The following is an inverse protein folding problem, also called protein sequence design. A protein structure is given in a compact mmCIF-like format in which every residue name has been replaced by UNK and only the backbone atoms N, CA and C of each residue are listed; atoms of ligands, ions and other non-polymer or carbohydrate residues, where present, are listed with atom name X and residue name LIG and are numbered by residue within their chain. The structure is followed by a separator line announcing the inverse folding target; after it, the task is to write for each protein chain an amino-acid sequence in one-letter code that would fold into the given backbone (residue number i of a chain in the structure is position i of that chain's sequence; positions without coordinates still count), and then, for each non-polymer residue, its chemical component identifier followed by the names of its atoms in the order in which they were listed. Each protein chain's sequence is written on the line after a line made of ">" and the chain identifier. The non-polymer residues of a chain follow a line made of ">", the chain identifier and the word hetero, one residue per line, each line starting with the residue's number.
data_IF_618408672937
#
_entry.id   IF_618408672937
#
_cell.length_a   1.000
_cell.length_b   1.000
_cell.length_c   1.000
_cell.angle_alpha   90.00
_cell.angle_beta   90.00
_cell.angle_gamma   90.00
#
_symmetry.space_group_name_H-M   'P 1'
#
loop_
_entity.id
_entity.type
_entity.pdbx_description
1 polymer ?
#
# COMPACT_ATOMS: atom_id res chain seq x y z
N UNK A 1 -27.51 15.59 -45.10
CA UNK A 1 -26.45 14.21 -45.15
C UNK A 1 -25.34 14.87 -43.91
N UNK A 2 -25.05 16.01 -44.40
CA UNK A 2 -23.62 16.72 -43.55
C UNK A 2 -23.87 17.12 -41.96
N UNK A 3 -25.42 17.62 -41.95
CA UNK A 3 -25.64 18.31 -40.85
C UNK A 3 -25.80 16.31 -39.44
N UNK A 4 -26.80 15.34 -39.61
CA UNK A 4 -26.17 14.38 -39.50
C UNK A 4 -25.05 13.90 -38.84
N UNK A 5 -24.17 13.44 -39.81
CA UNK A 5 -22.73 13.14 -39.69
C UNK A 5 -22.13 14.18 -38.84
N UNK A 6 -22.49 15.44 -38.27
CA UNK A 6 -21.77 16.09 -37.35
C UNK A 6 -22.52 15.80 -35.85
N UNK A 7 -23.42 15.51 -36.05
CA UNK A 7 -24.52 14.92 -34.58
C UNK A 7 -24.14 13.56 -34.17
N UNK A 8 -23.37 12.78 -35.46
CA UNK A 8 -22.90 11.04 -34.47
C UNK A 8 -21.64 11.51 -34.06
N UNK A 9 -20.74 12.79 -34.48
CA UNK A 9 -19.56 12.59 -34.14
C UNK A 9 -19.24 13.09 -32.98
N UNK A 10 -19.92 13.98 -33.34
CA UNK A 10 -20.57 14.95 -31.69
C UNK A 10 -20.88 14.18 -30.43
N UNK A 11 -21.79 12.87 -31.06
CA UNK A 11 -21.95 11.42 -29.82
C UNK A 11 -20.94 10.71 -29.60
N UNK A 12 -20.41 10.69 -30.21
CA UNK A 12 -18.65 9.76 -30.73
C UNK A 12 -17.57 10.34 -29.78
N UNK A 13 -17.94 11.92 -30.05
CA UNK A 13 -16.80 12.51 -29.01
C UNK A 13 -17.08 12.47 -27.69
N UNK A 14 -18.78 12.42 -27.20
CA UNK A 14 -19.20 12.35 -25.65
C UNK A 14 -19.22 11.33 -24.96
N UNK A 15 -18.91 10.26 -25.99
CA UNK A 15 -18.84 9.16 -25.56
C UNK A 15 -17.07 8.75 -25.25
N UNK A 16 -16.70 8.90 -26.43
CA UNK A 16 -15.05 8.93 -25.54
C UNK A 16 -14.50 9.77 -24.40
N UNK A 17 -14.81 10.73 -24.16
CA UNK A 17 -15.12 11.68 -23.17
C UNK A 17 -15.40 11.12 -21.75
N UNK A 18 -16.19 10.22 -22.17
CA UNK A 18 -16.69 9.30 -20.81
C UNK A 18 -15.83 8.40 -20.39
N UNK A 19 -14.20 8.27 -20.43
CA UNK A 19 -13.61 8.42 -19.67
C UNK A 19 -13.97 7.94 -18.24
N UNK A 20 -13.75 6.15 -18.49
CA UNK A 20 -14.31 5.48 -17.10
C UNK A 20 -13.07 6.05 -15.75
N UNK A 21 -14.07 7.55 -15.46
CA UNK A 21 -12.91 8.00 -14.49
C UNK A 21 -13.63 6.65 -13.14
N UNK A 22 -12.84 5.54 -12.95
CA UNK A 22 -13.30 4.98 -11.71
C UNK A 22 -13.71 6.15 -10.43
N UNK A 23 -14.48 6.25 -9.72
CA UNK A 23 -14.98 7.41 -8.49
C UNK A 23 -13.67 6.56 -7.86
N UNK A 24 -12.88 7.39 -7.33
CA UNK A 24 -12.37 7.02 -6.15
C UNK A 24 -13.39 6.53 -5.11
N UNK A 25 -13.30 5.48 -4.65
CA UNK A 25 -13.78 4.59 -3.85
C UNK A 25 -13.50 5.09 -2.75
N UNK A 26 -14.05 5.41 -1.75
CA UNK A 26 -13.48 5.88 -0.34
C UNK A 26 -14.14 4.90 0.69
N UNK A 27 -13.66 3.83 0.75
CA UNK A 27 -13.81 2.67 1.99
C UNK A 27 -13.96 2.65 3.14
N UNK A 28 -15.10 2.61 3.82
CA UNK A 28 -14.75 2.72 5.13
C UNK A 28 -13.91 2.16 6.11
N UNK A 29 -13.71 2.69 6.99
CA UNK A 29 -12.05 1.91 7.70
C UNK A 29 -13.65 1.58 9.34
N UNK A 30 -12.55 0.73 9.69
CA UNK A 30 -11.76 -0.11 9.46
C UNK A 30 -12.25 -0.68 8.03
N UNK A 31 -11.00 -1.63 7.25
CA UNK A 31 -11.37 -1.72 5.91
C UNK A 31 -11.90 -3.30 6.11
N UNK A 32 -12.90 -3.71 5.67
CA UNK A 32 -13.69 -5.55 4.81
C UNK A 32 -12.46 -6.01 4.51
N UNK A 33 -12.10 -7.65 4.92
CA UNK A 33 -11.70 -8.46 3.94
C UNK A 33 -12.08 -8.33 2.55
N UNK A 34 -13.32 -8.62 2.15
CA UNK A 34 -13.81 -7.95 0.75
C UNK A 34 -13.29 -7.44 -0.10
N UNK A 35 -13.06 -6.26 0.39
CA UNK A 35 -12.33 -4.93 -0.42
C UNK A 35 -10.71 -6.05 -0.48
N UNK A 36 -10.06 -6.21 0.82
CA UNK A 36 -8.71 -6.84 0.46
C UNK A 36 -8.61 -7.30 -0.30
N UNK A 37 -9.65 -8.85 -0.49
CA UNK A 37 -9.32 -9.65 -1.48
C UNK A 37 -9.79 -9.09 -3.03
N UNK A 38 -10.68 -7.95 -3.16
CA UNK A 38 -11.27 -7.60 -4.45
C UNK A 38 -9.36 -6.71 -5.23
N UNK A 39 -8.82 -6.00 -4.25
CA UNK A 39 -7.70 -5.56 -4.62
C UNK A 39 -7.05 -6.03 -5.07
N UNK A 40 -6.41 -7.42 -3.91
CA UNK A 40 -5.77 -8.29 -4.54
C UNK A 40 -5.76 -9.00 -5.99
N UNK A 41 -7.18 -9.23 -6.30
CA UNK A 41 -7.79 -9.78 -7.45
C UNK A 41 -7.34 -9.21 -8.68
N UNK A 42 -8.09 -7.51 -8.36
CA UNK A 42 -7.67 -6.97 -9.53
C UNK A 42 -6.29 -6.33 -10.17
N UNK A 43 -5.54 -6.34 -9.18
CA UNK A 43 -3.69 -6.33 -9.68
C UNK A 43 -3.27 -7.85 -9.95
N UNK A 44 -4.15 -8.99 -9.95
CA UNK A 44 -3.72 -10.27 -10.83
C UNK A 44 -3.09 -10.99 -9.72
N UNK A 45 -2.80 -10.77 -8.28
CA UNK A 45 -1.63 -11.19 -7.56
C UNK A 45 -2.07 -12.45 -6.87
N UNK A 46 -1.03 -13.36 -6.92
CA UNK A 46 -1.61 -14.88 -6.58
C UNK A 46 -1.39 -15.16 -5.34
N UNK A 47 -1.60 -13.82 -4.63
CA UNK A 47 -1.63 -13.49 -2.53
C UNK A 47 -2.96 -13.84 -2.56
N UNK A 48 -3.02 -14.53 -1.26
CA UNK A 48 -4.25 -14.89 -0.82
C UNK A 48 -3.87 -14.42 0.90
N UNK A 49 -5.30 -14.41 1.84
CA UNK A 49 -5.81 -13.86 2.98
C UNK A 49 -5.60 -15.43 3.99
N UNK A 50 -5.02 -15.85 4.45
CA UNK A 50 -4.90 -16.44 5.11
C UNK A 50 -5.36 -16.59 6.82
N UNK A 51 -5.11 -15.37 7.23
CA UNK A 51 -5.99 -15.10 8.60
C UNK A 51 -6.28 -13.74 8.49
N UNK A 52 -6.88 -13.73 8.96
CA UNK A 52 -8.24 -12.15 9.21
C UNK A 52 -8.65 -12.10 11.20
N UNK A 53 -7.73 -10.94 11.53
CA UNK A 53 -8.39 -9.98 12.80
C UNK A 53 -9.49 -8.99 12.96
N UNK A 54 -10.86 -8.80 13.30
CA UNK A 54 -11.23 -8.36 13.04
C UNK A 54 -12.21 -7.58 14.25
N UNK A 55 -11.72 -6.60 14.55
CA UNK A 55 -12.28 -5.74 15.88
C UNK A 55 -12.99 -4.90 15.50
N UNK A 56 -13.74 -4.16 16.70
CA UNK A 56 -14.49 -3.07 16.36
C UNK A 56 -14.02 -1.60 15.30
N UNK A 57 -12.80 -1.03 15.96
CA UNK A 57 -12.36 -0.22 15.21
C UNK A 57 -11.06 -0.84 14.64
N UNK A 58 -10.66 -1.79 14.13
CA UNK A 58 -9.33 -2.57 13.70
C UNK A 58 -9.53 -3.59 13.00
N UNK A 59 -9.01 -3.59 11.71
CA UNK A 59 -9.12 -4.87 10.74
C UNK A 59 -7.38 -5.51 10.48
N UNK A 60 -7.14 -6.87 10.26
CA UNK A 60 -5.57 -7.20 10.23
C UNK A 60 -5.86 -8.13 9.44
N UNK A 61 -5.04 -8.48 7.92
CA UNK A 61 -5.22 -9.47 7.10
C UNK A 61 -3.93 -9.52 6.69
N UNK A 62 -3.20 -11.25 7.17
CA UNK A 62 -2.31 -12.00 6.82
C UNK A 62 -2.44 -12.62 5.19
N UNK A 63 -1.44 -11.83 4.59
CA UNK A 63 -1.34 -12.54 3.20
C UNK A 63 0.10 -13.24 3.00
N UNK A 64 -0.27 -14.58 1.92
CA UNK A 64 0.44 -15.25 1.51
C UNK A 64 0.56 -15.28 0.03
N UNK A 65 1.53 -15.87 -0.85
CA UNK A 65 1.62 -16.38 -2.07
C UNK A 65 0.92 -17.45 -1.81
N UNK A 66 0.20 -17.93 -3.01
CA UNK A 66 -0.64 -19.88 -3.03
C UNK A 66 0.81 -20.63 -3.56
N UNK A 67 1.86 -19.94 -3.83
CA UNK A 67 3.14 -20.78 -3.92
C UNK A 67 3.94 -21.23 -2.55
N UNK A 68 3.63 -20.45 -1.78
CA UNK A 68 3.79 -20.44 -0.47
C UNK A 68 3.22 -21.70 0.52
N UNK A 69 3.25 -22.61 0.94
CA UNK A 69 2.87 -24.08 1.45
C UNK A 69 1.67 -23.65 2.42
N UNK A 70 0.39 -23.69 2.29
CA UNK A 70 -0.73 -22.94 3.35
C UNK A 70 -0.68 -23.67 4.65
N UNK A 71 -0.72 -22.66 5.77
CA UNK A 71 -0.51 -22.92 7.09
C UNK A 71 1.41 -22.76 7.70
N UNK A 72 2.07 -22.55 6.80
CA UNK A 72 3.52 -22.23 6.87
C UNK A 72 4.13 -20.69 6.89
N UNK A 73 3.71 -19.95 8.13
CA UNK A 73 4.20 -18.90 8.31
C UNK A 73 5.65 -18.26 7.92
N UNK A 74 6.18 -19.35 8.04
CA UNK A 74 7.71 -19.55 7.70
C UNK A 74 8.40 -19.40 6.87
N UNK A 75 7.80 -19.55 5.76
CA UNK A 75 7.95 -19.58 4.54
C UNK A 75 7.72 -18.75 3.51
N UNK A 76 8.23 -18.23 2.65
CA UNK A 76 8.21 -16.78 1.69
C UNK A 76 7.76 -15.65 2.01
N UNK A 77 7.03 -14.89 1.33
CA UNK A 77 7.04 -13.47 1.93
C UNK A 77 5.91 -12.85 2.65
N UNK A 78 6.03 -12.98 3.75
CA UNK A 78 4.41 -12.12 4.53
C UNK A 78 4.19 -11.07 4.41
N UNK A 79 3.17 -10.67 3.70
CA UNK A 79 2.12 -9.25 3.99
C UNK A 79 0.98 -9.06 4.62
N UNK A 80 0.93 -8.20 5.26
CA UNK A 80 0.14 -7.72 6.39
C UNK A 80 -0.63 -6.24 5.73
N UNK A 81 -1.95 -6.61 5.92
CA UNK A 81 -2.71 -5.41 5.81
C UNK A 81 -3.44 -4.98 7.01
N UNK A 82 -2.87 -3.61 8.25
CA UNK A 82 -3.77 -3.31 8.86
C UNK A 82 -4.24 -2.09 8.74
N UNK A 83 -5.84 -1.78 9.26
CA UNK A 83 -6.53 -0.68 9.11
C UNK A 83 -7.00 -0.43 10.47
N UNK A 84 -7.39 0.88 10.77
CA UNK A 84 -7.89 1.13 11.85
C UNK A 84 -8.78 2.22 11.55
N UNK A 85 -10.24 2.24 11.83
CA UNK A 85 -10.88 3.33 11.56
C UNK A 85 -11.90 3.73 13.11
N UNK A 86 -11.91 4.80 13.67
CA UNK A 86 -12.76 5.25 14.57
C UNK A 86 -13.32 6.84 14.60
N UNK A 87 -14.00 7.29 14.88
CA UNK A 87 -14.73 8.46 14.51
C UNK A 87 -14.18 9.38 13.48
N UNK A 88 -13.20 10.21 13.24
CA UNK A 88 -12.16 10.68 12.18
C UNK A 88 -11.16 10.08 12.03
N UNK A 89 -10.57 9.02 12.66
CA UNK A 89 -9.42 8.41 12.56
C UNK A 89 -9.57 7.59 11.20
N UNK A 90 -8.10 7.65 9.98
CA UNK A 90 -8.14 6.33 9.23
C UNK A 90 -6.69 6.19 9.14
N UNK A 91 -6.46 5.36 9.03
CA UNK A 91 -5.00 4.83 9.32
C UNK A 91 -4.99 3.40 8.14
N UNK A 92 -4.20 3.14 7.32
CA UNK A 92 -3.42 1.89 6.96
C UNK A 92 -2.76 1.48 6.90
N UNK A 93 -1.72 1.00 6.98
CA UNK A 93 -0.74 0.09 6.96
C UNK A 93 -0.47 -1.11 5.50
N UNK A 94 -0.11 -1.34 5.12
CA UNK A 94 0.64 -2.50 3.98
C UNK A 94 1.76 -2.71 4.12
N UNK A 95 2.25 -3.64 4.31
CA UNK A 95 3.55 -4.44 4.53
C UNK A 95 4.15 -5.41 3.86
N UNK A 96 5.14 -5.53 3.84
CA UNK A 96 5.79 -7.10 3.55
C UNK A 96 6.91 -7.63 4.95
N UNK A 97 6.88 -8.58 5.29
CA UNK A 97 8.22 -9.29 5.91
C UNK A 97 8.78 -10.06 5.15
N UNK A 98 10.32 -10.31 4.92
CA UNK A 98 11.02 -11.00 4.27
C UNK A 98 11.14 -11.93 5.21
N UNK A 99 11.44 -13.21 5.18
CA UNK A 99 12.10 -14.66 5.68
C UNK A 99 13.65 -14.09 6.43
N UNK A 100 13.64 -14.68 7.27
CA UNK A 100 14.96 -14.58 8.17
C UNK A 100 16.19 -14.77 7.61
N UNK A 101 15.84 -16.24 6.47
CA UNK A 101 16.65 -16.76 5.59
C UNK A 101 17.00 -16.15 4.90
N UNK A 102 16.26 -14.99 4.05
CA UNK A 102 16.70 -14.60 2.68
C UNK A 102 18.02 -13.34 2.83
N UNK A 103 19.00 -13.78 2.04
CA UNK A 103 20.03 -13.35 1.62
C UNK A 103 19.76 -11.24 0.97
N UNK A 104 20.91 -10.27 2.01
CA UNK A 104 20.29 -9.20 1.20
C UNK A 104 20.17 -8.59 0.31
N UNK A 105 20.84 -9.57 -0.74
CA UNK A 105 20.74 -9.82 -2.38
C UNK A 105 19.13 -10.27 -2.70
N UNK A 106 18.33 -11.37 -2.27
CA UNK A 106 17.16 -11.50 -2.29
C UNK A 106 16.30 -10.53 -2.33
N UNK A 107 16.39 -9.61 -0.98
CA UNK A 107 15.36 -8.60 -0.62
C UNK A 107 15.08 -7.58 -1.60
N UNK A 108 16.63 -7.28 -1.89
CA UNK A 108 16.71 -5.95 -3.12
C UNK A 108 15.83 -6.53 -4.66
N UNK A 109 16.02 -7.69 -4.92
CA UNK A 109 15.94 -7.92 -6.46
C UNK A 109 14.34 -7.91 -6.31
N UNK A 110 13.48 -8.65 -5.23
CA UNK A 110 12.09 -8.80 -4.24
C UNK A 110 11.13 -7.45 -4.24
N UNK A 111 12.23 -6.39 -3.82
CA UNK A 111 11.69 -5.12 -3.70
C UNK A 111 11.49 -4.21 -4.65
N UNK A 112 12.26 -4.64 -5.80
CA UNK A 112 11.90 -3.96 -7.46
C UNK A 112 10.58 -3.74 -7.56
N UNK A 113 9.65 -5.15 -7.46
CA UNK A 113 8.93 -5.46 -7.97
C UNK A 113 7.67 -4.83 -6.28
N UNK A 114 7.98 -5.45 -5.67
CA UNK A 114 7.37 -5.85 -4.03
C UNK A 114 7.05 -3.63 -3.53
N UNK A 115 8.09 -2.86 -3.69
CA UNK A 115 7.63 -1.71 -3.36
C UNK A 115 6.94 -0.73 -4.10
N UNK A 116 6.71 -0.67 -5.69
CA UNK A 116 5.74 0.12 -6.49
C UNK A 116 4.21 -0.42 -6.23
N UNK A 117 4.28 -1.87 -5.73
CA UNK A 117 2.81 -2.75 -5.86
C UNK A 117 2.05 -2.48 -4.19
N UNK A 118 3.28 -1.94 -3.09
CA UNK A 118 2.94 -1.72 -1.76
C UNK A 118 1.77 -0.49 -1.98
N UNK A 119 2.19 0.98 -3.25
CA UNK A 119 1.96 2.03 -3.10
C UNK A 119 1.19 1.81 -3.74
N UNK A 120 0.65 0.97 -4.40
CA UNK A 120 0.00 0.63 -5.77
C UNK A 120 -1.71 0.35 -4.43
N UNK A 121 -1.44 -0.93 -3.81
CA UNK A 121 -2.37 -1.06 -2.49
C UNK A 121 -2.90 -0.53 -1.82
N UNK A 122 -1.83 0.20 -1.23
CA UNK A 122 -2.13 1.01 -0.09
C UNK A 122 -3.39 2.28 -0.96
N UNK A 123 -3.03 2.87 -1.94
CA UNK A 123 -3.18 4.14 -2.43
C UNK A 123 -4.89 3.46 -3.40
N UNK A 124 -4.71 2.14 -3.48
CA UNK A 124 -6.35 1.76 -3.95
C UNK A 124 -7.29 1.04 -3.05
N UNK A 125 -6.68 0.71 -1.65
CA UNK A 125 -7.76 0.59 -0.59
C UNK A 125 -7.72 1.79 0.69
N UNK A 126 -6.90 3.16 0.27
CA UNK A 126 -7.38 4.19 1.32
C UNK A 126 -7.41 5.37 0.37
N UNK A 127 -7.78 5.10 -1.00
CA UNK A 127 -8.58 6.14 -2.03
C UNK A 127 -7.75 7.18 -1.84
N UNK A 128 -8.04 8.28 -2.93
CA UNK A 128 -7.47 9.81 -2.69
C UNK A 128 -6.41 9.96 -3.34
N UNK A 129 -5.13 8.68 -2.99
CA UNK A 129 -3.67 9.24 -3.53
C UNK A 129 -3.59 8.46 -4.90
N UNK A 130 -2.56 8.98 -5.44
CA UNK A 130 -2.13 8.60 -6.99
C UNK A 130 -0.78 7.96 -6.47
N UNK A 131 -0.72 6.83 -6.67
CA UNK A 131 -0.06 5.65 -6.16
C UNK A 131 1.50 5.69 -7.29
N UNK A 132 1.17 6.27 -8.16
CA UNK A 132 2.34 5.99 -9.52
C UNK A 132 3.27 7.51 -8.94
N UNK A 133 2.45 8.42 -8.94
CA UNK A 133 2.91 9.83 -8.90
C UNK A 133 3.35 9.93 -7.19
N UNK A 134 3.14 9.22 -6.17
CA UNK A 134 3.26 9.10 -5.24
C UNK A 134 4.89 8.29 -5.05
N UNK A 135 4.96 7.16 -5.92
CA UNK A 135 6.14 6.45 -5.78
C UNK A 135 7.45 6.74 -6.37
N UNK A 136 6.66 7.78 -7.52
CA UNK A 136 7.80 8.96 -8.16
C UNK A 136 8.74 9.51 -7.37
N UNK A 137 7.87 10.37 -6.52
CA UNK A 137 8.64 11.58 -6.11
C UNK A 137 9.35 10.15 -4.56
N UNK A 138 9.06 9.41 -3.94
CA UNK A 138 9.69 8.52 -3.36
C UNK A 138 11.09 7.98 -3.89
N UNK A 139 10.68 7.72 -4.92
CA UNK A 139 12.20 7.04 -5.90
C UNK A 139 12.80 7.76 -5.94
N UNK A 140 12.96 8.91 -6.49
CA UNK A 140 13.75 10.12 -7.01
C UNK A 140 14.30 10.49 -5.48
N UNK A 141 13.45 10.53 -4.31
CA UNK A 141 14.01 11.55 -2.91
C UNK A 141 15.18 10.02 -2.27
N UNK A 142 14.96 8.40 -2.96
CA UNK A 142 15.76 7.97 -2.52
C UNK A 142 17.17 7.68 -3.19
N UNK A 143 16.70 8.04 -4.44
CA UNK A 143 18.59 7.85 -5.14
C UNK A 143 19.29 9.29 -4.53
N UNK A 144 19.00 10.10 -4.27
CA UNK A 144 19.70 11.23 -3.89
C UNK A 144 19.97 10.76 -2.39
N UNK A 145 20.05 9.16 -1.74
CA UNK A 145 20.38 9.10 -0.39
C UNK A 145 21.29 7.78 -0.31
N UNK A 146 22.28 7.80 -0.80
CA UNK A 146 23.33 6.48 -1.34
C UNK A 146 23.42 5.36 -0.25
N UNK A 147 22.68 5.96 1.17
CA UNK A 147 23.04 5.10 2.35
C UNK A 147 21.46 4.41 3.38
N UNK A 148 20.44 4.34 2.11
CA UNK A 148 19.16 3.79 2.48
C UNK A 148 19.12 2.31 2.94
N UNK A 149 19.92 1.70 1.92
CA UNK A 149 20.23 0.06 2.07
C UNK A 149 20.89 -0.20 3.10
N UNK A 150 21.65 0.49 3.75
CA UNK A 150 22.31 0.14 5.32
C UNK A 150 21.27 0.76 6.58
N UNK A 151 20.94 1.74 6.54
CA UNK A 151 20.62 2.39 7.36
C UNK A 151 19.04 2.39 7.58
N UNK A 152 18.49 1.52 6.32
CA UNK A 152 16.62 1.47 6.55
C UNK A 152 16.59 3.08 5.97
N UNK A 153 15.52 3.29 5.62
CA UNK A 153 14.16 4.25 4.99
C UNK A 153 13.36 4.50 6.29
N UNK A 154 13.60 5.69 6.43
CA UNK A 154 12.11 6.47 7.31
C UNK A 154 11.55 8.07 5.98
N UNK A 155 10.70 7.89 5.98
CA UNK A 155 10.24 8.54 4.30
C UNK A 155 8.85 9.70 4.86
N UNK A 156 8.59 10.62 4.85
CA UNK A 156 7.41 11.14 4.90
C UNK A 156 7.39 11.65 3.92
N UNK A 157 5.91 12.08 3.96
CA UNK A 157 5.11 13.30 2.82
C UNK A 157 3.75 13.17 2.57
N UNK A 158 3.27 14.72 2.93
CA UNK A 158 1.87 15.05 2.39
C UNK A 158 1.47 14.93 1.35
N UNK A 159 0.05 14.05 0.81
CA UNK A 159 -0.87 14.89 0.09
C UNK A 159 -1.97 14.58 -0.07
N UNK A 160 -2.98 15.22 -0.24
CA UNK A 160 -4.55 15.53 -0.49
C UNK A 160 -4.76 15.18 0.84
N UNK A 161 -4.13 16.36 1.82
CA UNK A 161 -4.39 15.94 3.28
C UNK A 161 -4.40 14.80 4.11
N UNK A 162 -3.30 14.12 3.38
CA UNK A 162 -3.06 12.68 4.18
C UNK A 162 -1.58 12.61 3.96
N UNK A 163 -1.37 12.06 4.98
CA UNK A 163 0.08 11.80 5.79
C UNK A 163 0.52 10.15 5.14
N UNK A 164 1.57 10.60 4.58
CA UNK A 164 2.57 9.10 4.00
C UNK A 164 3.13 8.88 4.53
N UNK A 165 3.37 7.80 5.11
CA UNK A 165 5.01 7.46 5.58
C UNK A 165 5.60 5.81 4.92
N UNK A 166 6.90 5.87 4.78
CA UNK A 166 7.16 4.65 3.85
C UNK A 166 8.56 4.26 4.90
N UNK A 167 9.11 3.23 5.50
CA UNK A 167 9.74 2.59 6.43
C UNK A 167 10.10 0.99 5.97
N UNK A 168 11.38 1.71 5.65
CA UNK A 168 11.93 0.01 5.02
C UNK A 168 13.49 -0.08 6.27
N UNK A 169 13.22 -1.32 6.83
CA UNK A 169 14.19 -1.77 7.81
C UNK A 169 15.73 -1.75 7.01
N UNK A 170 16.74 -1.63 7.69
CA UNK A 170 18.47 -1.98 7.16
C UNK A 170 18.00 -3.92 5.98
N UNK A 171 18.79 -3.75 5.48
CA UNK A 171 18.23 -5.21 5.09
C UNK A 171 19.87 -6.29 5.75
N UNK A 172 20.74 -5.44 6.60
CA UNK A 172 21.65 -6.43 7.23
C UNK A 172 21.63 -7.58 7.78
N UNK A 173 22.56 -8.38 7.71
CA UNK A 173 22.06 -10.11 8.25
C UNK A 173 21.95 -10.00 9.82
N UNK A 174 21.70 -8.66 10.44
CA UNK A 174 21.51 -9.05 12.13
C UNK A 174 20.45 -8.21 12.62
N UNK A 175 19.39 -7.82 11.76
CA UNK A 175 18.00 -7.60 11.62
C UNK A 175 17.00 -8.53 11.48
N UNK A 176 16.53 -9.01 12.56
CA UNK A 176 15.08 -9.64 12.07
C UNK A 176 14.35 -9.17 11.80
N UNK A 177 13.11 -9.82 11.17
CA UNK A 177 11.94 -9.59 10.61
C UNK A 177 11.98 -7.73 9.57
N UNK A 178 13.17 -8.07 8.56
CA UNK A 178 13.36 -6.88 7.51
C UNK A 178 11.90 -7.05 6.81
N UNK A 179 11.62 -5.87 6.60
CA UNK A 179 10.43 -5.31 6.22
C UNK A 179 10.05 -4.15 5.56
N UNK A 180 9.28 -4.00 4.68
CA UNK A 180 8.83 -2.61 4.22
C UNK A 180 7.48 -2.24 4.59
N UNK A 181 7.17 -1.36 4.30
CA UNK A 181 5.87 -0.91 4.85
C UNK A 181 5.68 0.43 4.11
N UNK A 182 4.50 0.93 3.48
CA UNK A 182 3.40 2.29 3.55
C UNK A 182 2.25 2.13 4.08
N UNK A 183 2.36 3.28 4.94
CA UNK A 183 1.68 4.29 5.77
C UNK A 183 0.77 4.85 5.32
N UNK A 184 -0.43 5.35 5.43
CA UNK A 184 -1.08 6.06 4.83
C UNK A 184 -2.42 6.30 6.15
N UNK A 185 -2.25 7.96 6.51
CA UNK A 185 -2.56 8.64 7.48
C UNK A 185 -3.14 9.65 7.40
N UNK A 186 -4.61 10.04 7.89
CA UNK A 186 -5.33 11.64 7.81
C UNK A 186 -4.64 11.73 9.23
N UNK A 187 -5.11 13.46 9.19
CA UNK A 187 -4.43 14.02 10.23
C UNK A 187 -4.96 13.61 11.80
N UNK A 188 -5.95 13.34 11.87
CA UNK A 188 -6.42 12.76 13.15
C UNK A 188 -5.90 11.17 13.23
N UNK A 189 -5.68 10.79 12.56
CA UNK A 189 -4.52 9.44 12.92
C UNK A 189 -2.89 9.76 13.31
N UNK A 190 -2.53 10.73 12.02
CA UNK A 190 -1.10 11.12 12.41
C UNK A 190 -1.09 11.78 13.69
N UNK A 191 -1.56 12.39 14.20
CA UNK A 191 -1.44 13.12 15.23
C UNK A 191 -0.95 12.22 16.27
N UNK A 192 -2.26 11.36 16.56
CA UNK A 192 -2.01 10.27 17.83
C UNK A 192 -0.88 9.07 17.67
N UNK A 193 -0.46 8.40 16.02
CA UNK A 193 0.97 8.02 15.56
C UNK A 193 1.76 8.58 16.13
N UNK A 194 2.00 10.10 15.99
CA UNK A 194 3.26 10.85 16.76
C UNK A 194 3.23 11.10 17.66
N UNK A 195 2.08 11.48 18.92
CA UNK A 195 1.77 11.18 20.27
C UNK A 195 2.71 10.03 20.72
N UNK A 196 1.74 9.09 20.20
CA UNK A 196 2.81 7.28 20.72
C UNK A 196 3.92 7.13 20.39
N UNK A 197 4.55 8.02 19.38
CA UNK A 197 6.21 7.97 19.34
C UNK A 197 6.69 8.67 20.23
N UNK A 198 6.21 9.70 20.71
CA UNK A 198 6.88 10.81 21.64
C UNK A 198 6.57 10.10 23.00
N UNK A 199 5.73 9.36 23.23
CA UNK A 199 5.63 8.62 24.66
C UNK A 199 6.56 7.57 24.57
N UNK A 200 6.93 7.07 23.82
CA UNK A 200 7.65 5.83 23.77
C UNK A 200 9.69 6.24 23.45
N UNK A 201 9.84 7.40 23.85
CA UNK A 201 11.02 8.12 23.84
C UNK A 201 11.66 8.02 25.23
#
# INVERSE_FOLDING_TARGET
>A
MKKHIFIIILFALVLLFSSCTKASETYMFPIDGEIVEDVLRDKNLNWTVVDEEIKEYQSSFVIKDKKDAPGRLDTGITAVIDSIGYEEERYLTVQVMYPNDYSVEQIQEDQVQTLPLLFDIASEIYGNVDSKALYDVFAKDLDDNENYKTKGVQWNHEVNGNHILIKITPSNNGIIHRKCAVFIMNDASFKKYMDGLYLNQ
#
